data_IF_039031465445
#
_entry.id   IF_039031465445
#
_cell.length_a   1.000
_cell.length_b   1.000
_cell.length_c   1.000
_cell.angle_alpha   90.00
_cell.angle_beta   90.00
_cell.angle_gamma   90.00
#
_symmetry.space_group_name_H-M   'P 1'
#
loop_
_entity.id
_entity.type
_entity.pdbx_description
1 polymer ?
#
# COMPACT_ATOMS: atom_id res chain seq x y z
N UNK A 1 -14.35 -0.96 -12.61
CA UNK A 1 -14.22 -0.56 -13.89
C UNK A 1 -15.66 -0.03 -14.28
N UNK A 2 -16.92 -0.60 -14.08
CA UNK A 2 -18.22 -0.18 -14.53
C UNK A 2 -18.48 1.14 -13.86
N UNK A 3 -18.19 1.25 -12.81
CA UNK A 3 -18.50 3.02 -12.13
C UNK A 3 -17.51 3.95 -12.88
N UNK A 4 -16.29 3.46 -13.17
CA UNK A 4 -15.08 4.23 -13.10
C UNK A 4 -15.57 4.90 -14.81
N UNK A 5 -15.89 3.86 -15.67
CA UNK A 5 -16.18 4.69 -17.40
C UNK A 5 -17.72 5.05 -17.19
N UNK A 6 -18.50 5.56 -16.25
CA UNK A 6 -19.87 5.87 -15.95
C UNK A 6 -19.71 7.30 -14.75
N UNK A 7 -18.59 7.31 -14.51
CA UNK A 7 -17.86 8.27 -13.32
C UNK A 7 -19.28 8.58 -12.60
N UNK A 8 -19.75 7.59 -11.52
CA UNK A 8 -20.52 7.25 -10.65
C UNK A 8 -20.23 6.91 -9.60
N UNK A 9 -20.52 7.28 -8.44
CA UNK A 9 -19.95 6.80 -7.12
C UNK A 9 -20.46 5.14 -6.87
N UNK A 10 -19.46 4.64 -6.31
CA UNK A 10 -19.44 3.27 -5.85
C UNK A 10 -20.51 2.95 -4.60
N UNK A 11 -21.73 1.88 -4.92
CA UNK A 11 -22.21 1.80 -3.94
C UNK A 11 -21.75 1.79 -2.34
N UNK A 12 -20.86 1.62 -2.25
CA UNK A 12 -19.87 1.35 -0.70
C UNK A 12 -19.26 2.96 -0.36
N UNK A 13 -19.41 3.74 -1.54
CA UNK A 13 -18.99 4.93 -1.47
C UNK A 13 -20.13 5.74 -0.67
N UNK A 14 -21.15 5.46 -1.19
CA UNK A 14 -22.54 6.50 -0.67
C UNK A 14 -23.17 5.11 0.58
N UNK A 15 -22.81 4.20 0.85
CA UNK A 15 -23.02 3.85 2.34
C UNK A 15 -22.09 4.06 3.41
N UNK A 16 -20.70 4.82 2.75
CA UNK A 16 -19.95 4.79 3.63
C UNK A 16 -19.67 6.75 3.46
N UNK A 17 -20.74 7.72 3.45
CA UNK A 17 -20.65 8.72 3.18
C UNK A 17 -19.09 9.38 2.41
N UNK A 18 -18.29 8.97 0.93
CA UNK A 18 -17.24 9.17 0.73
C UNK A 18 -17.91 9.97 -0.63
N UNK A 19 -17.61 11.07 -0.51
CA UNK A 19 -17.67 11.68 -1.73
C UNK A 19 -17.04 12.18 -3.09
N UNK A 20 -17.14 10.94 -3.62
CA UNK A 20 -15.73 10.31 -4.56
C UNK A 20 -16.44 9.68 -5.98
N UNK A 21 -16.04 9.59 -6.83
CA UNK A 21 -16.00 8.61 -8.02
C UNK A 21 -14.80 8.29 -7.94
N UNK A 22 -14.70 6.58 -8.64
CA UNK A 22 -13.00 6.34 -9.27
C UNK A 22 -12.85 6.90 -10.61
N UNK A 23 -11.42 7.06 -10.58
CA UNK A 23 -10.93 8.28 -11.03
C UNK A 23 -10.75 8.07 -12.62
N UNK A 24 -11.12 7.85 -13.51
CA UNK A 24 -10.96 7.80 -15.16
C UNK A 24 -9.90 8.71 -15.17
N UNK A 25 -9.32 8.23 -15.51
CA UNK A 25 -7.46 8.50 -15.93
C UNK A 25 -7.15 7.51 -17.36
N UNK A 26 -6.34 7.73 -18.14
CA UNK A 26 -5.99 6.97 -19.46
C UNK A 26 -4.80 6.04 -19.02
N UNK A 27 -4.13 6.69 -18.09
CA UNK A 27 -2.70 5.90 -17.52
C UNK A 27 -3.26 5.12 -16.06
N UNK A 28 -4.88 4.83 -15.81
CA UNK A 28 -5.34 4.13 -14.83
C UNK A 28 -4.42 2.46 -14.82
N UNK A 29 -4.64 1.89 -15.88
CA UNK A 29 -4.64 0.31 -16.39
C UNK A 29 -2.80 0.25 -16.50
N UNK A 30 -1.81 1.69 -16.40
CA UNK A 30 -0.54 1.59 -16.28
C UNK A 30 -0.05 1.69 -14.96
N UNK A 31 -0.56 2.53 -13.82
CA UNK A 31 -0.60 2.73 -12.74
C UNK A 31 -1.38 1.12 -11.77
N UNK A 32 -2.20 0.55 -12.33
CA UNK A 32 -2.24 -0.68 -11.55
C UNK A 32 -1.60 -2.28 -12.14
N UNK A 33 -0.43 -1.59 -12.86
CA UNK A 33 0.09 -2.71 -13.38
C UNK A 33 1.42 -2.74 -12.59
N UNK A 34 1.60 -4.33 -12.04
CA UNK A 34 3.02 -4.41 -11.41
C UNK A 34 4.22 -3.67 -11.74
N UNK A 35 4.22 -4.21 -12.96
CA UNK A 35 5.62 -3.97 -13.74
C UNK A 35 5.98 -2.26 -14.79
N UNK A 36 4.47 -1.59 -14.15
CA UNK A 36 4.39 -0.24 -14.73
C UNK A 36 4.62 1.10 -13.73
N UNK A 37 3.42 1.25 -13.03
CA UNK A 37 3.32 1.79 -12.33
C UNK A 37 3.31 3.14 -12.19
N UNK A 38 2.67 4.34 -11.33
CA UNK A 38 3.17 5.26 -11.69
C UNK A 38 4.66 5.30 -10.95
N UNK A 39 5.33 6.18 -11.83
CA UNK A 39 7.32 6.44 -11.39
C UNK A 39 7.30 8.58 -11.16
N UNK A 40 8.48 8.48 -10.37
CA UNK A 40 8.77 9.54 -10.48
C UNK A 40 10.38 9.22 -10.70
N UNK A 41 10.92 10.01 -11.37
CA UNK A 41 12.45 10.26 -11.79
C UNK A 41 12.60 11.24 -11.40
N UNK A 42 13.36 11.59 -10.38
CA UNK A 42 14.69 12.63 -9.53
C UNK A 42 16.24 12.30 -10.23
N UNK A 43 15.73 13.36 -11.38
CA UNK A 43 17.04 13.35 -12.13
C UNK A 43 18.08 14.12 -11.05
N UNK A 44 17.73 15.22 -10.25
CA UNK A 44 18.93 16.07 -9.52
C UNK A 44 19.69 14.40 -7.92
N UNK A 45 19.12 14.04 -7.70
CA UNK A 45 19.30 12.74 -6.52
C UNK A 45 19.46 11.69 -7.34
N UNK A 46 19.02 11.05 -9.10
CA UNK A 46 19.68 10.26 -9.56
C UNK A 46 18.70 8.89 -9.18
N UNK A 47 18.06 9.16 -8.64
CA UNK A 47 16.89 7.79 -8.25
C UNK A 47 15.72 7.72 -9.25
N UNK A 48 15.05 6.66 -9.57
CA UNK A 48 13.85 6.20 -10.07
C UNK A 48 12.79 5.13 -9.31
N UNK A 49 12.10 6.02 -8.45
CA UNK A 49 11.18 5.56 -7.82
C UNK A 49 9.31 5.17 -8.08
N UNK A 50 8.89 4.14 -8.22
CA UNK A 50 7.44 3.80 -9.32
C UNK A 50 7.17 2.84 -7.99
N UNK A 51 5.39 3.03 -7.89
CA UNK A 51 4.77 1.61 -7.39
C UNK A 51 3.44 1.50 -8.16
N UNK A 52 2.49 0.78 -8.19
CA UNK A 52 1.52 0.22 -9.00
C UNK A 52 0.03 0.43 -7.50
N UNK A 53 -0.53 0.91 -7.87
CA UNK A 53 -1.91 1.25 -7.08
C UNK A 53 -2.77 0.20 -7.28
N UNK A 54 -3.94 0.09 -6.41
CA UNK A 54 -4.46 -0.94 -6.62
C UNK A 54 -5.75 -0.08 -7.26
N UNK A 55 -6.16 1.01 -6.56
CA UNK A 55 -7.20 1.90 -7.25
C UNK A 55 -6.89 3.44 -6.68
N UNK A 56 -7.60 4.66 -7.45
CA UNK A 56 -7.19 6.13 -7.17
C UNK A 56 -8.82 6.15 -7.78
N UNK A 57 -9.47 7.34 -6.63
CA UNK A 57 -10.66 7.92 -6.81
C UNK A 57 -10.76 8.95 -6.82
N UNK A 58 -11.61 10.21 -7.18
CA UNK A 58 -11.37 11.57 -7.24
C UNK A 58 -12.67 11.69 -6.57
N UNK A 59 -12.27 12.92 -5.92
CA UNK A 59 -13.31 13.98 -5.15
C UNK A 59 -13.76 15.16 -6.11
N UNK A 60 -15.43 15.95 -5.54
CA UNK A 60 -15.56 17.19 -6.17
C UNK A 60 -14.47 18.18 -7.17
N UNK A 61 -13.64 17.98 -5.50
CA UNK A 61 -12.75 19.13 -5.76
C UNK A 61 -11.35 19.04 -6.34
N UNK A 62 -11.34 18.08 -6.99
CA UNK A 62 -10.40 17.59 -7.99
C UNK A 62 -9.46 16.65 -7.29
N UNK A 63 -9.10 16.71 -5.86
CA UNK A 63 -8.10 15.61 -4.91
C UNK A 63 -8.35 14.36 -5.42
N UNK A 64 -7.73 13.67 -5.16
CA UNK A 64 -7.43 12.09 -5.61
C UNK A 64 -7.04 11.26 -4.00
N UNK A 65 -8.21 10.33 -4.00
CA UNK A 65 -8.19 9.61 -2.78
C UNK A 65 -7.38 8.14 -3.49
N UNK A 66 -5.97 7.77 -2.86
CA UNK A 66 -5.34 6.31 -3.14
C UNK A 66 -6.13 5.33 -1.82
N UNK A 67 -6.47 4.32 -2.82
CA UNK A 67 -6.31 3.20 -1.69
C UNK A 67 -5.97 1.80 -2.30
N UNK A 68 -5.87 0.99 -1.78
CA UNK A 68 -4.99 -0.50 -1.62
C UNK A 68 -6.09 -1.59 -0.84
N UNK A 69 -6.22 -2.71 -1.53
CA UNK A 69 -7.52 -3.46 -1.66
C UNK A 69 -6.06 -4.41 -0.96
N UNK A 70 -6.37 -4.94 0.23
CA UNK A 70 -6.51 -6.50 1.21
C UNK A 70 -7.31 -7.56 1.48
N UNK A 71 -7.20 -8.17 1.55
CA UNK A 71 -7.83 -9.63 1.56
C UNK A 71 -7.07 -10.73 2.87
N UNK A 72 -7.91 -11.00 3.86
CA UNK A 72 -8.08 -11.80 4.83
C UNK A 72 -9.16 -13.19 5.03
N UNK A 73 -8.54 -13.70 6.03
CA UNK A 73 -9.65 -14.16 6.42
C UNK A 73 -9.32 -14.43 7.80
N UNK A 74 -10.23 -13.48 8.67
CA UNK A 74 -10.04 -13.88 9.95
C UNK A 74 -11.59 -14.30 10.68
N UNK A 75 -11.97 -14.62 11.49
CA UNK A 75 -13.02 -15.05 12.61
C UNK A 75 -13.75 -13.93 12.68
N UNK A 76 -13.40 -12.85 13.19
CA UNK A 76 -13.61 -11.52 13.70
C UNK A 76 -12.68 -10.82 13.08
N UNK A 77 -12.93 -9.82 11.78
CA UNK A 77 -12.26 -8.57 11.62
C UNK A 77 -12.09 -7.49 12.71
N UNK A 78 -11.33 -7.35 13.12
CA UNK A 78 -11.21 -5.50 13.95
C UNK A 78 -9.76 -5.16 13.52
N UNK A 79 -9.84 -3.92 12.91
CA UNK A 79 -8.54 -3.24 12.57
C UNK A 79 -7.72 -2.70 13.57
N UNK A 80 -8.51 -2.25 14.82
CA UNK A 80 -7.44 -1.82 15.61
C UNK A 80 -6.38 -2.67 15.71
N UNK A 81 -7.31 -3.66 16.91
CA UNK A 81 -6.30 -4.81 16.74
C UNK A 81 -5.52 -5.37 15.69
N UNK A 82 -5.58 -5.57 14.43
CA UNK A 82 -4.92 -5.77 12.99
C UNK A 82 -3.76 -4.29 13.21
N UNK A 83 -4.14 -3.04 13.36
CA UNK A 83 -2.91 -2.08 13.32
C UNK A 83 -2.14 -2.34 14.40
N UNK A 84 -1.88 -2.94 15.63
CA UNK A 84 -0.99 -3.69 16.43
C UNK A 84 0.40 -4.30 16.02
N UNK A 85 0.06 -4.71 14.88
CA UNK A 85 1.33 -5.85 14.33
C UNK A 85 1.82 -4.43 13.11
N UNK A 86 3.39 -4.59 13.01
CA UNK A 86 4.11 -3.60 12.23
C UNK A 86 3.79 -4.23 10.45
N UNK A 87 3.27 -5.29 10.37
CA UNK A 87 2.81 -5.04 8.82
C UNK A 87 1.96 -3.91 8.64
N UNK A 88 0.49 -4.13 9.34
CA UNK A 88 -0.73 -3.29 9.00
C UNK A 88 -0.45 -1.68 9.19
N UNK A 89 0.71 -1.45 9.82
CA UNK A 89 1.71 -0.31 9.78
C UNK A 89 1.99 0.10 8.29
N UNK A 90 3.23 -0.75 8.12
CA UNK A 90 3.65 -0.84 6.42
C UNK A 90 2.42 -0.41 5.42
N UNK A 91 0.83 -0.90 5.63
CA UNK A 91 0.09 -0.77 4.57
C UNK A 91 -0.34 0.89 4.35
N UNK A 92 -0.09 1.97 6.16
CA UNK A 92 -0.23 3.03 5.90
C UNK A 92 0.88 3.59 5.24
N UNK A 93 1.98 3.32 5.69
CA UNK A 93 2.86 3.57 4.94
C UNK A 93 2.94 3.54 3.21
N UNK A 94 2.48 2.40 2.50
CA UNK A 94 1.86 2.01 1.12
C UNK A 94 1.61 2.94 0.64
N UNK A 95 0.39 3.53 1.10
CA UNK A 95 -0.79 4.86 0.82
C UNK A 95 -0.07 5.54 1.13
N UNK A 96 1.12 6.52 1.95
CA UNK A 96 2.38 7.26 2.08
C UNK A 96 2.98 7.72 0.92
N UNK A 97 3.29 6.67 0.43
CA UNK A 97 4.46 6.65 -0.59
C UNK A 97 4.11 6.71 -1.93
N UNK A 98 2.21 5.92 -2.47
CA UNK A 98 1.86 6.42 -3.82
C UNK A 98 1.25 7.59 -3.57
N UNK A 99 0.79 8.47 -2.27
CA UNK A 99 -0.02 9.83 -2.61
C UNK A 99 1.29 10.67 -2.57
N UNK A 100 2.33 10.57 -1.84
CA UNK A 100 3.60 11.04 -2.73
C UNK A 100 4.00 10.98 -4.31
N UNK A 101 4.43 9.89 -4.74
CA UNK A 101 4.20 9.42 -5.95
C UNK A 101 3.51 10.16 -7.31
N UNK A 102 2.39 10.02 -6.37
CA UNK A 102 1.05 11.14 -7.57
C UNK A 102 1.05 12.50 -7.24
N UNK A 103 1.56 13.31 -5.93
CA UNK A 103 1.76 14.59 -6.04
C UNK A 103 3.08 14.73 -6.57
N UNK A 104 4.21 14.23 -6.66
CA UNK A 104 5.45 14.43 -7.27
C UNK A 104 5.31 14.28 -9.21
N UNK A 105 3.83 13.53 -9.53
CA UNK A 105 3.45 13.88 -10.78
C UNK A 105 2.54 14.76 -11.12
N UNK A 106 2.44 15.96 -10.18
CA UNK A 106 1.38 16.68 -10.39
C UNK A 106 0.18 16.77 -9.94
N UNK A 107 -0.49 15.78 -9.67
CA UNK A 107 -1.76 15.91 -8.75
C UNK A 107 -1.90 16.59 -7.84
N UNK A 108 -2.78 17.14 -7.51
CA UNK A 108 -4.00 17.39 -5.91
C UNK A 108 -4.11 15.88 -5.15
N UNK A 109 -3.63 15.79 -4.62
CA UNK A 109 -3.84 14.13 -3.57
C UNK A 109 -4.07 14.71 -1.99
N UNK A 110 -5.59 13.87 -1.50
CA UNK A 110 -5.86 14.29 -0.53
C UNK A 110 -5.21 13.37 0.56
N UNK A 111 -4.69 13.60 2.21
CA UNK A 111 -4.10 13.34 3.09
C UNK A 111 -5.09 12.22 3.54
N UNK A 112 -6.21 11.67 3.31
CA UNK A 112 -7.26 10.51 3.33
C UNK A 112 -6.54 9.70 1.96
N UNK A 113 -6.48 8.23 2.92
CA UNK A 113 -6.57 6.89 2.31
C UNK A 113 -7.19 5.97 2.89
N UNK A 114 -7.66 5.24 1.96
CA UNK A 114 -8.57 4.01 2.34
C UNK A 114 -7.79 2.55 1.81
N UNK A 115 -7.85 1.67 3.13
CA UNK A 115 -7.52 0.00 2.81
C UNK A 115 -8.84 -0.28 2.05
N UNK A 116 -9.68 -1.30 1.72
CA UNK A 116 -10.22 -1.53 1.45
C UNK A 116 -10.24 -3.54 1.58
N UNK A 117 -10.95 -3.74 3.09
CA UNK A 117 -10.34 -5.49 3.40
C UNK A 117 -11.64 -5.92 2.52
N UNK A 118 -11.25 -7.01 2.05
CA UNK A 118 -11.99 -8.39 2.11
C UNK A 118 -11.71 -9.53 2.57
N UNK A 119 -12.73 -9.72 3.48
CA UNK A 119 -12.54 -10.78 4.95
C UNK A 119 -13.00 -12.15 4.48
N UNK A 120 -12.81 -12.98 4.30
CA UNK A 120 -13.20 -13.77 3.57
C UNK A 120 -13.90 -15.24 4.82
N UNK A 121 -15.07 -15.32 4.86
CA UNK A 121 -15.77 -16.04 5.46
C UNK A 121 -15.39 -17.14 5.51
N UNK A 122 -14.82 -18.07 6.36
CA UNK A 122 -14.22 -19.43 6.52
C UNK A 122 -15.24 -20.33 7.57
N UNK A 123 -16.32 -19.93 8.19
CA UNK A 123 -16.99 -20.46 8.98
C UNK A 123 -18.27 -21.04 8.30
N UNK A 124 -18.67 -20.67 6.62
CA UNK A 124 -19.33 -21.42 6.09
C UNK A 124 -19.40 -22.92 5.97
N UNK A 125 -20.83 -23.09 6.31
CA UNK A 125 -21.02 -24.87 6.52
C UNK A 125 -20.37 -25.59 5.43
N UNK A 126 -19.92 -25.43 4.12
CA UNK A 126 -19.92 -26.11 3.15
C UNK A 126 -19.46 -25.38 2.07
N UNK A 127 -18.52 -25.58 1.27
CA UNK A 127 -17.99 -24.85 0.08
C UNK A 127 -18.99 -25.37 -1.22
N UNK A 128 -19.94 -24.50 -1.62
CA UNK A 128 -21.01 -24.31 -2.31
C UNK A 128 -20.25 -23.54 -4.00
N UNK A 129 -19.17 -23.80 -4.31
CA UNK A 129 -18.67 -23.66 -5.33
C UNK A 129 -18.82 -21.53 -5.37
N UNK A 130 -18.84 -20.73 -4.22
CA UNK A 130 -19.12 -19.77 -3.87
C UNK A 130 -18.26 -19.73 -2.76
N UNK A 131 -16.86 -18.21 -2.45
CA UNK A 131 -16.65 -17.51 -1.77
C UNK A 131 -17.39 -16.18 -1.05
N UNK A 132 -18.02 -16.56 0.19
CA UNK A 132 -18.56 -14.83 0.69
C UNK A 132 -17.51 -14.31 1.30
N UNK A 133 -17.39 -12.79 0.91
CA UNK A 133 -16.86 -11.73 2.06
C UNK A 133 -17.40 -10.79 2.11
N UNK A 134 -17.25 -10.24 4.01
CA UNK A 134 -17.29 -8.94 4.65
C UNK A 134 -16.41 -8.04 3.27
N UNK A 135 -17.02 -6.75 3.28
CA UNK A 135 -16.32 -5.92 2.93
C UNK A 135 -16.01 -4.76 4.36
N UNK A 136 -14.91 -3.76 4.73
CA UNK A 136 -14.52 -3.27 5.46
C UNK A 136 -14.02 -2.15 4.58
N UNK A 137 -14.64 -0.94 5.09
CA UNK A 137 -13.63 0.38 4.55
C UNK A 137 -12.71 1.07 5.56
N UNK A 138 -11.38 1.23 5.72
CA UNK A 138 -10.48 1.93 6.91
C UNK A 138 -10.08 2.98 6.00
N UNK A 139 -10.43 4.06 6.59
CA UNK A 139 -10.17 5.42 6.37
C UNK A 139 -8.85 5.79 7.65
N UNK A 140 -7.94 6.47 6.42
CA UNK A 140 -6.67 6.51 7.13
C UNK A 140 -6.35 7.84 6.94
N UNK A 141 -5.65 8.33 8.15
CA UNK A 141 -5.02 10.14 7.92
C UNK A 141 -3.84 9.42 7.66
N UNK A 142 -3.15 9.99 6.24
CA UNK A 142 -1.60 10.15 6.16
C UNK A 142 -0.98 10.87 5.71
N UNK A 143 0.04 11.15 6.10
CA UNK A 143 1.32 11.98 6.09
C UNK A 143 2.49 11.51 4.92
N UNK A 144 2.54 11.75 3.86
CA UNK A 144 3.90 11.22 3.07
C UNK A 144 4.96 12.24 3.29
N UNK A 145 5.18 13.39 4.21
CA UNK A 145 6.33 14.39 4.44
C UNK A 145 7.67 13.27 4.59
N UNK A 146 7.88 12.21 5.20
CA UNK A 146 8.81 11.51 5.80
C UNK A 146 9.24 10.87 4.16
N UNK A 147 8.61 10.97 3.28
CA UNK A 147 8.83 9.75 2.38
C UNK A 147 10.35 9.96 1.29
N UNK A 148 10.03 11.43 0.64
CA UNK A 148 11.70 12.00 0.14
C UNK A 148 12.85 11.94 0.77
N UNK A 149 12.85 12.22 2.35
CA UNK A 149 13.68 12.01 3.05
C UNK A 149 14.57 10.52 3.07
N UNK A 150 13.39 9.79 3.13
CA UNK A 150 13.55 8.53 3.88
C UNK A 150 14.38 7.50 2.38
N UNK A 151 14.00 8.14 1.31
CA UNK A 151 14.11 7.62 -0.20
C UNK A 151 15.80 8.38 -0.20
N UNK A 152 16.01 9.55 -0.49
CA UNK A 152 16.98 9.78 -0.28
C UNK A 152 18.70 9.58 0.71
N UNK A 153 17.87 8.90 2.00
CA UNK A 153 18.78 8.37 3.15
C UNK A 153 19.05 7.00 2.36
N UNK A 154 17.91 6.58 1.93
CA UNK A 154 18.34 4.76 1.57
C UNK A 154 19.20 4.72 0.22
N UNK A 155 19.26 5.98 -0.40
CA UNK A 155 19.94 5.65 -1.47
C UNK A 155 21.70 5.89 -1.27
N UNK A 156 21.71 7.16 0.05
CA UNK A 156 23.02 7.36 0.33
C UNK A 156 23.72 6.04 1.28
N UNK A 157 22.61 5.28 1.56
CA UNK A 157 22.80 4.28 2.39
C UNK A 157 23.86 2.97 1.18
N UNK A 158 22.98 2.96 -0.05
CA UNK A 158 23.61 2.00 -1.03
C UNK A 158 24.75 2.59 -1.90
N UNK A 159 25.58 3.76 -1.17
CA UNK A 159 26.03 4.23 -1.83
C UNK A 159 27.40 3.98 -1.16
N UNK A 160 27.45 3.57 0.26
CA UNK A 160 28.29 3.34 1.17
C UNK A 160 28.96 1.75 1.11
N UNK A 161 30.25 1.50 1.13
CA UNK A 161 30.89 0.22 0.82
C UNK A 161 30.71 -0.97 2.12
N UNK A 162 30.05 0.17 3.71
CA UNK A 162 30.03 -0.47 4.93
C UNK A 162 28.58 -1.04 4.86
N UNK A 163 28.79 -2.47 5.28
CA UNK A 163 27.05 -2.93 5.66
C UNK A 163 26.43 -1.96 6.73
N UNK A 164 25.46 -1.92 6.92
CA UNK A 164 24.24 -1.23 7.85
C UNK A 164 24.36 -2.41 9.25
N UNK A 165 24.38 -1.56 10.04
CA UNK A 165 24.00 -2.65 11.35
C UNK A 165 22.74 -3.34 11.34
N UNK A 166 22.51 -4.66 11.62
CA UNK A 166 21.44 -5.33 11.29
C UNK A 166 20.50 -5.10 12.24
N UNK A 167 19.46 -4.65 12.20
CA UNK A 167 18.00 -4.43 12.86
C UNK A 167 18.43 -6.21 14.31
N UNK A 168 17.97 -5.61 15.66
CA UNK A 168 17.86 -6.95 16.30
C UNK A 168 16.86 -7.57 16.31
N UNK A 169 16.00 -7.19 15.23
CA UNK A 169 14.35 -8.04 15.15
C UNK A 169 14.24 -8.36 14.16
N UNK A 170 15.65 -8.33 13.23
CA UNK A 170 15.56 -8.68 11.39
C UNK A 170 15.67 -10.33 11.47
N UNK A 171 14.71 -11.33 11.47
CA UNK A 171 14.73 -12.39 11.23
C UNK A 171 16.04 -13.21 9.90
N UNK A 172 16.01 -12.55 9.09
CA UNK A 172 16.68 -12.89 8.34
C UNK A 172 18.34 -12.58 8.76
N UNK A 173 18.64 -11.74 9.32
CA UNK A 173 19.75 -11.49 9.41
C UNK A 173 20.25 -12.26 10.93
N UNK A 174 19.21 -12.63 11.76
CA UNK A 174 19.21 -13.66 13.14
C UNK A 174 19.69 -14.86 12.31
N UNK A 175 18.84 -15.34 11.21
CA UNK A 175 18.95 -16.47 10.71
C UNK A 175 20.29 -17.14 10.40
N UNK A 176 21.23 -15.97 9.47
CA UNK A 176 22.42 -15.57 8.99
C UNK A 176 23.45 -15.89 9.99
N UNK A 177 23.17 -15.21 10.91
CA UNK A 177 24.30 -15.35 11.87
C UNK A 177 24.11 -16.79 12.60
N UNK A 178 23.13 -17.60 12.59
CA UNK A 178 23.03 -18.74 13.41
C UNK A 178 23.79 -19.90 12.52
N UNK A 179 23.10 -19.81 11.53
CA UNK A 179 23.67 -20.58 9.93
C UNK A 179 25.38 -20.49 9.86
N UNK A 180 25.98 -18.91 10.08
CA UNK A 180 27.49 -19.27 10.45
C UNK A 180 27.91 -20.32 11.52
N UNK A 181 27.12 -19.77 12.74
CA UNK A 181 27.84 -20.16 13.85
C UNK A 181 27.45 -21.50 13.74
N UNK A 182 26.82 -22.58 13.19
CA UNK A 182 26.54 -24.23 12.79
C UNK A 182 27.42 -24.53 11.92
N UNK A 183 28.06 -23.37 10.92
CA UNK A 183 29.21 -23.95 9.69
C UNK A 183 30.53 -24.05 10.54
N UNK A 184 30.94 -23.02 11.50
CA UNK A 184 32.02 -23.31 12.27
C UNK A 184 31.76 -24.29 13.04
N UNK A 185 31.44 -24.92 13.35
CA UNK A 185 31.35 -26.53 14.17
C UNK A 185 31.21 -27.52 13.39
N UNK A 186 31.14 -27.68 12.17
CA UNK A 186 31.12 -28.56 11.13
C UNK A 186 32.33 -28.78 10.40
N UNK A 187 32.94 -27.43 10.45
CA UNK A 187 34.71 -27.46 10.06
C UNK A 187 35.68 -27.25 10.89
#
# INVERSE_FOLDING_TARGET
DFYRRKQQPHPIFIENNIDAVPFNHPSMDDWRNNRKGINYIDTINQFNFYGAVDDVWIKPNGELIISDVKATSKKEFNWFETYKYDYAKGYKRQIEMYQWLFRKNGFKVSNEGFLVYFNGLRNEPMFNKQLKFELHLIRLECNDEWVEETIIEAKKLLQINDLPSASKKCSTCLYLKDRWKVKQQID
#
